data_IF_059985417354
#
_entry.id   IF_059985417354
#
_cell.length_a   1.000
_cell.length_b   1.000
_cell.length_c   1.000
_cell.angle_alpha   90.00
_cell.angle_beta   90.00
_cell.angle_gamma   90.00
#
_symmetry.space_group_name_H-M   'P 1'
#
loop_
_entity.id
_entity.type
_entity.pdbx_description
1 polymer ?
#
# COMPACT_ATOMS: atom_id res chain seq x y z
N UNK A 1 16.54 -28.87 -20.06
CA UNK A 1 17.11 -27.46 -20.14
C UNK A 1 15.71 -26.62 -20.45
N UNK A 2 15.20 -26.12 -20.28
CA UNK A 2 13.54 -24.92 -20.34
C UNK A 2 12.58 -25.81 -19.88
N UNK A 3 12.12 -25.40 -18.53
CA UNK A 3 10.51 -25.73 -18.11
C UNK A 3 10.00 -24.49 -17.34
N UNK A 4 10.75 -22.98 -17.10
CA UNK A 4 10.44 -22.31 -16.45
C UNK A 4 9.27 -21.75 -17.18
N UNK A 5 8.45 -21.56 -17.82
CA UNK A 5 7.10 -21.28 -18.37
C UNK A 5 6.07 -21.53 -17.99
N UNK A 6 5.45 -20.41 -17.32
CA UNK A 6 4.69 -19.97 -16.30
C UNK A 6 3.37 -20.36 -17.35
N UNK A 7 2.59 -21.06 -16.60
CA UNK A 7 1.22 -21.75 -17.79
C UNK A 7 0.30 -20.53 -18.16
N UNK A 8 -0.83 -20.50 -18.89
CA UNK A 8 -1.52 -19.37 -19.01
C UNK A 8 -1.91 -18.70 -17.87
N UNK A 9 -2.52 -19.85 -17.07
CA UNK A 9 -3.25 -19.74 -15.68
C UNK A 9 -2.78 -18.69 -14.57
N UNK A 10 -0.72 -19.36 -14.57
CA UNK A 10 -0.15 -18.80 -13.95
C UNK A 10 0.35 -16.91 -14.08
N UNK A 11 0.44 -17.21 -15.39
CA UNK A 11 0.70 -15.90 -16.23
C UNK A 11 -0.77 -14.65 -15.74
N UNK A 12 -1.95 -15.40 -15.98
CA UNK A 12 -2.93 -14.08 -16.15
C UNK A 12 -3.34 -13.99 -14.41
N UNK A 13 -2.94 -15.11 -13.48
CA UNK A 13 -2.92 -15.31 -11.85
C UNK A 13 -1.92 -14.22 -11.36
N UNK A 14 -0.84 -14.25 -12.10
CA UNK A 14 0.32 -13.19 -11.27
C UNK A 14 -0.14 -11.82 -12.16
N UNK A 15 -0.62 -11.72 -13.20
CA UNK A 15 -1.13 -10.37 -13.47
C UNK A 15 -2.25 -9.71 -13.01
N UNK A 16 -2.80 -10.74 -12.78
CA UNK A 16 -4.21 -10.08 -11.29
C UNK A 16 -3.81 -9.45 -10.10
N UNK A 17 -2.97 -10.90 -9.45
CA UNK A 17 -2.45 -10.27 -8.45
C UNK A 17 -1.58 -9.24 -8.19
N UNK A 18 -0.71 -9.14 -9.06
CA UNK A 18 -0.02 -8.00 -9.40
C UNK A 18 -0.53 -6.62 -9.35
N UNK A 19 -1.17 -6.73 -10.64
CA UNK A 19 -2.49 -4.75 -10.92
C UNK A 19 -2.91 -4.90 -9.47
N UNK A 20 -3.46 -5.68 -8.92
CA UNK A 20 -4.33 -5.16 -7.20
C UNK A 20 -3.60 -5.00 -6.40
N UNK A 21 -1.82 -5.67 -5.98
CA UNK A 21 -0.73 -4.85 -5.49
C UNK A 21 -0.20 -3.49 -5.85
N UNK A 22 -0.19 -3.33 -7.16
CA UNK A 22 0.53 -2.35 -7.02
C UNK A 22 -0.58 -1.33 -7.61
N UNK A 23 -1.77 -1.40 -8.03
CA UNK A 23 -3.00 -0.14 -7.33
C UNK A 23 -3.44 0.28 -5.46
N UNK A 24 -2.96 -0.86 -4.90
CA UNK A 24 -2.77 -0.61 -3.69
C UNK A 24 -1.44 0.51 -3.10
N UNK A 25 -0.58 0.03 -3.73
CA UNK A 25 0.92 0.49 -3.41
C UNK A 25 1.29 1.71 -4.15
N UNK A 26 0.36 2.10 -5.04
CA UNK A 26 -0.05 3.60 -5.54
C UNK A 26 -0.93 4.65 -5.12
N UNK A 27 -1.68 4.22 -4.41
CA UNK A 27 -2.69 4.69 -3.44
C UNK A 27 -1.74 4.93 -2.35
N UNK A 28 -1.08 4.29 -2.00
CA UNK A 28 -0.36 5.05 -0.36
C UNK A 28 0.95 5.87 -1.30
N UNK A 29 1.43 5.82 -2.25
CA UNK A 29 2.81 6.22 -2.42
C UNK A 29 2.27 7.65 -3.11
N UNK A 30 0.85 7.73 -3.25
CA UNK A 30 0.45 9.62 -3.44
C UNK A 30 -0.03 10.17 -2.87
N UNK A 31 -0.59 8.87 -1.53
CA UNK A 31 -0.99 9.59 -0.60
C UNK A 31 0.20 10.64 0.56
N UNK A 32 1.24 9.60 0.70
CA UNK A 32 2.43 9.98 1.21
C UNK A 32 2.32 11.90 0.94
N UNK A 33 3.45 11.76 -0.21
CA UNK A 33 3.49 13.08 -0.80
C UNK A 33 2.60 14.46 -0.28
N UNK A 34 1.26 13.93 -0.98
CA UNK A 34 0.07 14.62 -0.89
C UNK A 34 -0.15 15.24 0.52
N UNK A 35 0.00 14.35 1.64
CA UNK A 35 -0.30 15.21 3.26
C UNK A 35 1.20 15.87 3.52
N UNK A 36 1.81 15.53 3.14
CA UNK A 36 3.21 16.17 3.29
C UNK A 36 2.91 17.49 2.66
N UNK A 37 2.40 17.70 1.48
CA UNK A 37 2.31 19.23 0.55
C UNK A 37 0.98 19.68 1.00
N UNK A 38 0.02 18.97 0.80
CA UNK A 38 -1.35 20.23 1.39
C UNK A 38 -1.49 20.07 2.52
N UNK A 39 -0.96 19.43 3.58
CA UNK A 39 -1.06 19.09 4.73
C UNK A 39 -0.80 20.29 5.75
N UNK A 40 -0.26 21.06 5.13
CA UNK A 40 0.03 22.00 5.62
C UNK A 40 -0.31 23.24 4.95
N UNK A 41 -1.06 22.89 4.20
CA UNK A 41 -2.47 23.86 3.80
C UNK A 41 -3.57 24.09 4.60
N UNK A 42 -3.96 22.55 5.27
CA UNK A 42 -5.12 22.52 6.04
C UNK A 42 -5.06 23.13 7.67
N UNK A 43 -6.49 24.10 7.63
CA UNK A 43 -6.40 24.73 8.56
C UNK A 43 -6.77 24.31 10.12
N UNK A 44 -5.20 24.39 10.86
CA UNK A 44 -4.96 23.47 11.94
C UNK A 44 -4.04 22.28 12.38
N UNK A 45 -3.11 22.22 10.48
CA UNK A 45 -2.42 21.50 10.22
C UNK A 45 -0.98 21.41 11.20
N UNK A 46 -0.80 20.88 12.03
CA UNK A 46 0.86 21.10 12.25
C UNK A 46 1.62 19.92 11.91
N UNK A 47 3.24 19.72 11.91
CA UNK A 47 3.88 18.92 10.95
C UNK A 47 3.75 17.54 12.04
N UNK A 48 3.27 17.77 13.35
CA UNK A 48 2.84 16.67 14.29
C UNK A 48 2.11 16.31 14.27
N UNK A 49 0.78 16.22 13.71
CA UNK A 49 -0.34 15.73 13.64
C UNK A 49 -0.46 14.83 11.95
N UNK A 50 0.28 15.28 10.85
CA UNK A 50 0.63 14.86 9.76
C UNK A 50 1.77 13.71 9.65
N UNK A 51 2.77 14.25 10.60
CA UNK A 51 3.70 12.56 11.25
C UNK A 51 2.58 11.70 11.93
N UNK A 52 1.77 11.94 12.79
CA UNK A 52 0.98 11.29 13.70
C UNK A 52 0.03 10.35 12.65
N UNK A 53 -0.08 11.17 11.25
CA UNK A 53 -1.26 10.70 10.64
C UNK A 53 -1.22 9.44 9.83
N UNK A 54 0.23 9.78 9.24
CA UNK A 54 1.10 8.36 8.43
C UNK A 54 1.78 7.25 9.12
N UNK A 55 1.98 7.27 10.55
CA UNK A 55 2.42 6.45 11.95
C UNK A 55 1.29 6.00 12.03
N UNK A 56 -0.12 6.37 12.26
CA UNK A 56 -0.75 5.50 12.63
C UNK A 56 -1.76 4.72 11.43
N UNK A 57 -1.38 4.95 9.63
CA UNK A 57 -1.79 4.52 8.78
C UNK A 57 -0.69 3.29 8.34
N UNK A 58 0.61 3.41 8.98
CA UNK A 58 1.75 2.45 8.92
C UNK A 58 1.63 1.33 9.79
N UNK A 59 1.29 1.94 11.15
CA UNK A 59 1.20 0.76 12.27
C UNK A 59 -0.50 0.07 12.28
N UNK A 60 -1.76 0.38 11.66
CA UNK A 60 -2.69 0.02 11.33
C UNK A 60 -2.59 -1.03 10.53
N UNK A 61 -1.87 -0.81 9.27
CA UNK A 61 -1.46 -1.64 8.35
C UNK A 61 -0.86 -3.04 8.87
N UNK A 62 0.55 -2.71 9.93
CA UNK A 62 0.83 -3.73 10.53
C UNK A 62 -0.02 -4.63 11.23
N UNK A 63 -0.41 -3.63 12.15
CA UNK A 63 -0.93 -4.59 13.20
C UNK A 63 -2.59 -5.73 12.46
N UNK A 64 -3.13 -4.87 11.36
CA UNK A 64 -4.43 -6.04 10.87
C UNK A 64 -3.67 -6.91 9.72
N UNK A 65 -2.68 -6.13 8.82
CA UNK A 65 -1.86 -7.06 7.80
C UNK A 65 -1.64 -8.60 8.14
N UNK A 66 -0.94 -8.77 9.42
CA UNK A 66 -0.04 -9.82 9.87
C UNK A 66 -1.57 -10.74 10.19
N UNK A 67 -2.37 -10.71 11.45
CA UNK A 67 -3.34 -11.50 11.46
C UNK A 67 -4.64 -11.83 10.22
N UNK A 68 -4.72 -10.90 9.12
CA UNK A 68 -5.15 -10.95 7.76
C UNK A 68 -4.52 -12.24 6.73
N UNK A 69 -3.10 -11.95 6.68
CA UNK A 69 -2.27 -13.15 6.38
C UNK A 69 -1.85 -14.21 7.06
N UNK A 70 -2.68 -14.30 8.30
CA UNK A 70 -2.85 -15.56 9.07
C UNK A 70 -3.82 -16.35 8.64
N UNK A 71 -5.09 -15.51 8.75
CA UNK A 71 -6.17 -16.17 8.25
C UNK A 71 -6.42 -16.59 6.97
N UNK A 72 -5.65 -16.61 5.73
CA UNK A 72 -5.72 -16.67 4.67
C UNK A 72 -4.68 -17.90 4.02
#
# INVERSE_FOLDING_TARGET
MNDNKMTPGELRATWGLGTVFSLRMLGMFMVLPVLTTYGMALQGASEALIGLAIGIYGLAQAVFQIPFGLLI
#
